data_IF_732502421474
#
_entry.id   IF_732502421474
#
_cell.length_a   1.000
_cell.length_b   1.000
_cell.length_c   1.000
_cell.angle_alpha   90.00
_cell.angle_beta   90.00
_cell.angle_gamma   90.00
#
_symmetry.space_group_name_H-M   'P 1'
#
loop_
_entity.id
_entity.type
_entity.pdbx_description
1 polymer ?
#
# COMPACT_ATOMS: atom_id res chain seq x y z
N UNK A 1 -13.55 -6.72 -24.22
CA UNK A 1 -12.27 -6.49 -24.67
C UNK A 1 -12.15 -8.15 -25.09
N UNK A 2 -10.90 -8.05 -25.84
CA UNK A 2 -10.98 -9.55 -26.41
C UNK A 2 -9.80 -10.36 -25.42
N UNK A 3 -9.77 -11.21 -25.65
CA UNK A 3 -8.98 -12.29 -24.98
C UNK A 3 -7.87 -12.48 -25.19
N UNK A 4 -6.82 -12.57 -24.84
CA UNK A 4 -5.26 -12.42 -25.65
C UNK A 4 -5.13 -13.85 -25.60
N UNK A 5 -5.64 -14.93 -25.63
CA UNK A 5 -5.27 -16.35 -25.47
C UNK A 5 -5.90 -16.81 -26.85
N UNK A 6 -7.17 -16.60 -26.63
CA UNK A 6 -8.36 -17.32 -27.92
C UNK A 6 -8.81 -16.42 -28.50
N UNK A 7 -8.66 -15.26 -28.49
CA UNK A 7 -8.93 -13.99 -28.90
C UNK A 7 -11.26 -14.32 -29.23
N UNK A 8 -11.71 -14.35 -28.30
CA UNK A 8 -12.73 -14.32 -28.28
C UNK A 8 -13.52 -13.06 -27.46
N UNK A 9 -14.35 -12.48 -26.90
CA UNK A 9 -15.02 -11.67 -26.36
C UNK A 9 -14.73 -11.97 -24.94
N UNK A 10 -14.61 -11.13 -24.06
CA UNK A 10 -14.83 -11.52 -22.74
C UNK A 10 -15.92 -10.80 -22.02
N UNK A 11 -16.64 -11.46 -20.81
CA UNK A 11 -17.42 -10.73 -20.07
C UNK A 11 -16.84 -9.97 -18.70
N UNK A 12 -17.65 -8.87 -18.40
CA UNK A 12 -17.31 -8.15 -17.60
C UNK A 12 -18.17 -7.84 -16.11
N UNK A 13 -17.47 -8.25 -14.93
CA UNK A 13 -18.40 -8.08 -13.79
C UNK A 13 -17.84 -6.88 -13.16
N UNK A 14 -18.66 -5.95 -11.82
CA UNK A 14 -17.41 -5.45 -10.85
C UNK A 14 -17.64 -6.57 -9.59
N UNK A 15 -16.78 -6.46 -8.74
CA UNK A 15 -16.67 -7.05 -7.92
C UNK A 15 -15.50 -6.52 -6.99
N UNK A 16 -15.35 -7.10 -5.90
CA UNK A 16 -14.07 -7.53 -4.71
C UNK A 16 -13.17 -8.05 -5.35
N UNK A 17 -12.20 -7.14 -5.27
CA UNK A 17 -10.56 -8.31 -6.01
C UNK A 17 -9.69 -7.89 -4.64
N UNK A 18 -9.05 -8.94 -3.96
CA UNK A 18 -8.10 -9.90 -3.39
C UNK A 18 -6.53 -8.96 -3.72
N UNK A 19 -6.63 -7.87 -3.56
CA UNK A 19 -4.90 -7.01 -3.94
C UNK A 19 -4.04 -7.73 -3.33
N UNK A 20 -3.03 -9.05 -3.71
CA UNK A 20 -2.17 -9.70 -2.88
C UNK A 20 -1.07 -9.39 -4.10
N UNK A 21 -1.26 -8.75 -4.99
CA UNK A 21 0.46 -8.34 -5.91
C UNK A 21 0.74 -6.81 -4.82
N UNK A 22 0.15 -6.28 -4.44
CA UNK A 22 0.81 -5.31 -3.33
C UNK A 22 1.85 -5.72 -2.21
N UNK A 23 1.52 -7.71 -1.49
CA UNK A 23 2.39 -8.11 -0.60
C UNK A 23 1.89 -8.17 0.28
N UNK A 24 0.61 -7.32 0.48
CA UNK A 24 -0.52 -7.28 1.22
C UNK A 24 -1.24 -8.48 1.42
N UNK A 25 -1.68 -8.95 2.61
CA UNK A 25 -2.59 -9.72 2.64
C UNK A 25 -3.99 -9.70 2.57
N UNK A 26 -4.10 -8.26 3.52
CA UNK A 26 -5.31 -7.40 4.06
C UNK A 26 -5.30 -6.32 3.15
N UNK A 27 -5.61 -6.47 1.49
CA UNK A 27 -6.19 -5.20 1.13
C UNK A 27 -6.97 -5.86 0.06
N UNK A 28 -7.98 -4.96 -0.33
CA UNK A 28 -9.17 -5.39 -1.14
C UNK A 28 -9.90 -4.26 -2.21
N UNK A 29 -9.61 -4.21 -2.92
CA UNK A 29 -10.38 -2.61 -3.68
C UNK A 29 -11.58 -3.50 -4.03
N UNK A 30 -12.75 -2.39 -4.17
CA UNK A 30 -14.16 -2.93 -4.57
C UNK A 30 -14.31 -2.23 -5.66
N UNK A 31 -15.47 -2.31 -6.35
CA UNK A 31 -16.07 -1.80 -7.53
C UNK A 31 -14.65 -2.04 -8.82
N UNK A 32 -13.79 -2.85 -8.64
CA UNK A 32 -13.23 -3.78 -9.46
C UNK A 32 -13.61 -4.41 -10.96
N UNK A 33 -13.45 -3.85 -11.96
CA UNK A 33 -14.02 -4.44 -13.67
C UNK A 33 -13.05 -5.73 -13.31
N UNK A 34 -13.90 -6.91 -13.60
CA UNK A 34 -13.09 -8.64 -13.75
C UNK A 34 -13.77 -8.60 -14.90
N UNK A 35 -12.59 -9.31 -15.99
CA UNK A 35 -12.74 -9.74 -17.37
C UNK A 35 -12.77 -11.42 -17.31
N UNK A 36 -13.63 -12.09 -17.73
CA UNK A 36 -13.79 -13.45 -18.17
C UNK A 36 -13.99 -13.88 -19.20
N UNK A 37 -13.21 -15.26 -19.69
CA UNK A 37 -13.37 -15.36 -21.05
C UNK A 37 -14.04 -16.51 -20.66
N UNK A 38 -14.33 -17.50 -21.98
CA UNK A 38 -14.73 -18.69 -21.50
C UNK A 38 -13.65 -20.18 -21.61
N UNK A 39 -12.99 -19.27 -22.19
CA UNK A 39 -11.71 -20.38 -22.11
C UNK A 39 -11.07 -20.74 -20.55
N UNK A 40 -11.42 -19.95 -19.38
CA UNK A 40 -10.74 -19.95 -18.33
C UNK A 40 -9.83 -18.63 -18.03
N UNK A 41 -9.53 -17.92 -18.52
CA UNK A 41 -8.67 -16.20 -18.65
C UNK A 41 -9.60 -15.52 -17.75
N UNK A 42 -8.97 -14.70 -16.77
CA UNK A 42 -9.77 -14.00 -16.43
C UNK A 42 -8.41 -12.59 -16.11
N UNK A 43 -9.01 -11.74 -16.06
CA UNK A 43 -8.09 -10.08 -15.88
C UNK A 43 -9.19 -9.37 -15.32
N UNK A 44 -8.28 -8.72 -13.80
CA UNK A 44 -8.51 -7.54 -13.49
C UNK A 44 -8.03 -6.44 -13.81
N UNK A 45 -8.98 -5.39 -14.22
CA UNK A 45 -8.53 -3.91 -14.70
C UNK A 45 -8.66 -2.82 -13.52
N UNK A 46 -7.17 -3.02 -12.85
CA UNK A 46 -6.67 -2.12 -11.73
C UNK A 46 -6.04 -0.84 -12.06
N UNK A 47 -7.31 0.63 -12.00
CA UNK A 47 -6.60 1.92 -12.49
C UNK A 47 -5.62 2.06 -11.70
N UNK A 48 -4.96 3.36 -11.96
CA UNK A 48 -4.14 4.20 -11.38
C UNK A 48 -3.18 3.57 -10.35
N UNK A 49 -2.65 2.38 -10.74
CA UNK A 49 -1.83 1.39 -9.77
C UNK A 49 -0.46 2.54 -8.87
N UNK A 50 0.01 3.60 -9.31
CA UNK A 50 0.80 4.25 -8.38
C UNK A 50 0.25 4.90 -7.33
N UNK A 51 -1.09 5.66 -7.21
CA UNK A 51 -1.52 6.50 -6.90
C UNK A 51 -2.42 5.41 -5.55
N UNK A 52 -3.13 4.15 -6.25
CA UNK A 52 -3.47 3.18 -5.01
C UNK A 52 -2.49 2.82 -4.14
N UNK A 53 -1.66 2.70 -4.80
CA UNK A 53 0.33 2.16 -3.59
C UNK A 53 0.33 3.06 -2.52
N UNK A 54 0.08 4.39 -3.09
CA UNK A 54 0.05 5.83 -2.85
C UNK A 54 -0.74 5.85 -1.24
N UNK A 55 -2.12 5.23 -1.68
CA UNK A 55 -3.42 5.61 -0.85
C UNK A 55 -3.17 4.57 0.28
N UNK A 56 -2.31 3.28 -0.15
CA UNK A 56 -2.30 2.18 0.68
C UNK A 56 -1.22 2.59 1.77
N UNK A 57 -0.34 2.98 1.30
CA UNK A 57 0.83 3.40 2.35
C UNK A 57 0.50 4.91 2.90
N UNK A 58 -0.46 5.80 2.64
CA UNK A 58 -0.89 6.20 3.39
C UNK A 58 -1.77 6.13 4.84
N UNK A 59 -2.71 4.87 4.25
CA UNK A 59 -3.08 4.57 5.59
C UNK A 59 -2.47 3.49 6.48
N UNK A 60 -1.04 2.64 5.74
CA UNK A 60 -0.18 2.13 6.62
C UNK A 60 0.80 3.39 7.86
N UNK A 61 0.63 4.03 7.38
CA UNK A 61 1.39 5.49 8.14
C UNK A 61 0.69 5.77 8.88
N UNK A 62 -1.16 5.72 8.74
CA UNK A 62 -1.25 6.76 9.63
C UNK A 62 -2.16 5.56 11.03
N UNK A 63 -1.80 4.21 10.56
CA UNK A 63 -2.71 3.27 11.53
C UNK A 63 -2.17 3.15 13.14
N UNK A 64 -2.90 2.80 14.00
CA UNK A 64 -2.55 2.74 15.43
C UNK A 64 -1.91 1.66 16.23
N UNK A 65 -1.58 0.88 15.24
CA UNK A 65 -0.70 -0.48 15.72
C UNK A 65 0.75 -0.49 15.26
N UNK A 66 1.66 -1.22 15.26
CA UNK A 66 2.51 -1.13 15.05
C UNK A 66 2.61 -2.07 13.56
N UNK A 67 3.66 -1.13 12.50
CA UNK A 67 3.85 -1.88 11.75
C UNK A 67 4.69 -3.49 11.53
N UNK A 68 4.03 -4.15 10.56
CA UNK A 68 4.64 -5.46 10.97
C UNK A 68 5.54 -4.98 9.69
N UNK A 69 5.89 -7.04 9.59
CA UNK A 69 7.46 -7.18 8.50
C UNK A 69 6.61 -6.88 7.11
N UNK A 70 5.48 -7.15 6.34
CA UNK A 70 4.93 -7.28 5.11
C UNK A 70 4.73 -5.65 4.48
N UNK A 71 4.05 -5.12 5.81
CA UNK A 71 3.44 -3.63 5.67
C UNK A 71 5.06 -2.68 5.96
N UNK A 72 5.89 -3.01 6.63
CA UNK A 72 7.69 -2.33 6.31
C UNK A 72 7.99 -2.66 4.82
N UNK A 73 8.36 -3.98 4.88
CA UNK A 73 8.92 -4.35 3.07
C UNK A 73 7.77 -3.26 2.09
N UNK A 74 6.40 -2.96 2.13
CA UNK A 74 5.11 -2.43 1.24
C UNK A 74 5.88 -0.75 1.53
N UNK A 75 6.06 -0.71 2.56
CA UNK A 75 6.16 1.41 2.88
C UNK A 75 7.90 0.96 1.93
N UNK A 76 8.84 0.34 2.42
CA UNK A 76 10.30 0.51 1.27
C UNK A 76 10.07 0.61 0.07
N UNK A 77 9.10 -0.68 -0.66
CA UNK A 77 9.62 -0.54 -1.92
C UNK A 77 8.44 0.23 -2.87
N UNK A 78 6.94 0.78 -1.83
CA UNK A 78 6.65 1.64 -2.46
C UNK A 78 7.35 2.98 -2.73
N UNK A 79 7.75 3.27 -1.79
CA UNK A 79 9.10 4.29 -1.61
C UNK A 79 10.38 4.24 -2.74
N UNK A 80 10.38 3.11 -3.08
CA UNK A 80 11.73 2.64 -4.26
C UNK A 80 12.52 2.84 -3.76
N UNK A 81 12.71 1.70 -2.55
CA UNK A 81 14.03 2.16 -1.70
C UNK A 81 14.81 0.53 -1.85
N UNK A 82 15.72 0.08 -1.93
CA UNK A 82 16.59 -1.33 -1.44
C UNK A 82 16.72 -1.15 -0.10
N UNK A 83 16.84 -2.37 0.47
CA UNK A 83 17.21 -2.51 1.55
C UNK A 83 18.57 -1.82 2.60
N UNK A 84 19.37 -1.91 1.44
CA UNK A 84 20.59 -1.62 2.41
C UNK A 84 20.22 0.17 2.17
N UNK A 85 19.58 1.06 1.54
CA UNK A 85 19.27 2.38 1.83
C UNK A 85 18.64 2.54 2.32
N UNK A 86 17.38 1.83 2.54
CA UNK A 86 16.65 1.97 3.53
C UNK A 86 17.03 2.16 5.46
N UNK A 87 18.15 0.85 5.33
CA UNK A 87 18.36 0.50 6.97
C UNK A 87 19.35 1.63 6.84
N UNK A 88 20.00 2.33 6.15
CA UNK A 88 20.97 3.35 5.71
C UNK A 88 20.21 4.47 7.12
N UNK A 89 18.92 5.10 6.12
CA UNK A 89 17.72 6.00 6.37
C UNK A 89 17.35 5.56 7.88
N UNK A 90 16.96 4.06 7.92
CA UNK A 90 16.58 4.63 9.89
C UNK A 90 17.85 3.91 10.30
N UNK A 91 18.93 4.24 10.48
CA UNK A 91 19.87 3.98 11.30
C UNK A 91 20.18 2.24 11.76
N UNK A 92 19.87 1.65 10.95
CA UNK A 92 19.95 0.26 11.63
C UNK A 92 20.93 -0.69 10.28
N UNK A 93 21.48 -2.04 11.18
CA UNK A 93 22.23 -3.02 9.89
C UNK A 93 20.75 -3.71 8.93
N UNK A 94 21.15 -3.94 7.78
CA UNK A 94 20.45 -4.85 6.98
C UNK A 94 20.35 -6.00 7.81
N UNK A 95 20.66 -6.73 8.31
CA UNK A 95 20.14 -7.64 9.06
C UNK A 95 18.87 -7.60 9.90
N UNK A 96 19.01 -6.42 10.90
CA UNK A 96 17.96 -6.00 11.52
C UNK A 96 16.38 -5.49 11.24
N UNK A 97 16.95 -4.81 9.52
CA UNK A 97 15.80 -4.78 8.90
C UNK A 97 14.85 -5.82 8.40
N UNK A 98 15.91 -7.08 7.73
CA UNK A 98 15.68 -8.24 7.10
C UNK A 98 14.94 -8.51 8.25
N UNK A 99 15.24 -8.71 9.60
CA UNK A 99 14.55 -10.03 10.66
C UNK A 99 12.93 -8.84 10.69
N UNK A 100 12.91 -8.09 10.85
CA UNK A 100 11.65 -7.14 10.99
C UNK A 100 10.89 -7.54 9.42
N UNK A 101 11.22 -7.23 8.79
CA UNK A 101 10.34 -7.33 7.09
C UNK A 101 9.87 -8.77 6.75
N UNK A 102 10.71 -10.24 8.08
CA UNK A 102 10.18 -11.36 7.58
C UNK A 102 9.63 -11.90 9.26
N UNK A 103 9.03 -10.86 9.83
CA UNK A 103 8.54 -11.01 11.22
C UNK A 103 9.16 -12.03 11.82
N UNK A 104 10.71 -12.10 11.92
CA UNK A 104 11.67 -12.77 13.08
C UNK A 104 11.89 -11.68 14.16
N UNK A 105 11.36 -10.45 14.00
CA UNK A 105 11.52 -9.71 15.02
C UNK A 105 10.74 -8.93 15.02
N UNK A 106 9.91 -8.28 15.98
CA UNK A 106 9.07 -7.11 15.84
C UNK A 106 9.66 -6.17 16.48
N UNK A 107 9.67 -4.76 15.66
CA UNK A 107 10.02 -3.15 15.12
C UNK A 107 9.52 -2.92 16.47
N UNK A 108 10.87 -1.98 17.32
CA UNK A 108 10.43 -1.08 18.55
C UNK A 108 9.65 -0.04 18.14
N UNK A 109 8.98 1.09 19.29
CA UNK A 109 8.34 1.96 18.98
C UNK A 109 9.09 3.34 18.50
N UNK A 110 10.67 3.40 18.31
CA UNK A 110 11.45 4.89 17.92
C UNK A 110 11.28 4.24 16.35
N UNK A 111 11.76 3.03 16.03
CA UNK A 111 12.16 2.41 14.66
C UNK A 111 10.99 2.59 13.89
N UNK A 112 9.76 2.41 14.51
CA UNK A 112 8.07 2.04 13.64
C UNK A 112 8.02 3.45 13.63
N UNK A 113 8.13 4.64 14.54
CA UNK A 113 7.93 6.43 14.02
C UNK A 113 8.79 6.67 13.12
N UNK A 114 10.09 6.05 12.90
CA UNK A 114 11.26 6.49 12.03
C UNK A 114 10.92 6.25 10.58
N UNK A 115 10.37 5.08 10.48
CA UNK A 115 10.04 4.04 9.28
C UNK A 115 8.80 5.08 8.41
N UNK A 116 7.92 5.59 9.51
CA UNK A 116 6.91 6.13 8.70
C UNK A 116 7.15 7.85 8.40
N UNK A 117 7.90 8.43 8.89
CA UNK A 117 8.12 9.42 8.74
C UNK A 117 9.08 9.30 7.36
N UNK A 118 10.35 8.57 7.46
CA UNK A 118 11.51 8.17 5.84
C UNK A 118 10.39 7.92 5.70
N UNK A 119 9.31 7.15 5.27
CA UNK A 119 8.14 6.79 3.68
C UNK A 119 7.56 7.78 3.73
N UNK A 120 7.29 8.76 4.65
CA UNK A 120 5.82 10.32 4.31
C UNK A 120 7.20 11.17 3.57
N UNK A 121 8.36 11.33 4.18
CA UNK A 121 9.25 12.05 3.24
C UNK A 121 9.66 11.66 1.64
N UNK A 122 9.77 10.32 1.88
CA UNK A 122 10.01 9.81 0.71
C UNK A 122 8.79 10.22 -0.70
N UNK A 123 7.72 10.03 -0.25
CA UNK A 123 6.56 10.23 -1.17
C UNK A 123 6.00 11.48 -1.14
N UNK A 124 6.79 12.60 -0.33
CA UNK A 124 6.46 14.11 -0.56
C UNK A 124 5.33 14.20 0.02
N UNK A 125 4.68 13.32 0.94
CA UNK A 125 3.57 14.28 2.04
C UNK A 125 3.60 15.31 2.32
N UNK A 126 2.47 16.09 2.31
CA UNK A 126 2.85 17.41 2.81
C UNK A 126 3.31 17.89 4.59
N UNK A 127 4.00 18.62 4.43
CA UNK A 127 4.53 18.75 5.75
C UNK A 127 3.23 18.84 7.11
N UNK A 128 1.81 20.11 6.65
CA UNK A 128 1.21 20.06 7.94
C UNK A 128 0.20 18.55 7.77
N UNK A 129 0.29 17.25 6.89
CA UNK A 129 -0.46 15.81 7.12
C UNK A 129 0.28 15.09 8.08
N UNK A 130 1.78 15.45 7.76
CA UNK A 130 3.12 14.76 8.36
C UNK A 130 2.81 15.01 10.12
N UNK A 131 2.99 16.57 10.19
CA UNK A 131 2.62 17.52 11.56
C UNK A 131 1.16 16.56 12.39
N UNK A 132 0.06 16.58 11.33
CA UNK A 132 -0.76 16.34 12.44
C UNK A 132 -0.99 14.78 12.42
N UNK A 133 -0.27 13.81 11.41
CA UNK A 133 0.05 12.33 11.78
C UNK A 133 0.40 12.24 13.00
N UNK A 134 1.73 12.87 13.42
CA UNK A 134 2.83 13.18 14.41
C UNK A 134 1.83 12.99 15.43
N UNK A 135 0.89 13.86 15.74
CA UNK A 135 0.20 14.41 17.14
C UNK A 135 -1.00 13.27 17.14
N UNK A 136 -1.22 12.52 16.60
CA UNK A 136 -2.09 11.39 16.25
C UNK A 136 -1.56 10.04 16.77
N UNK A 137 0.57 9.82 16.58
CA UNK A 137 0.63 9.01 16.92
C UNK A 137 1.36 8.86 18.68
N UNK A 138 1.54 9.98 18.99
CA UNK A 138 1.75 9.97 20.09
C UNK A 138 0.86 10.10 21.18
N UNK A 139 -0.12 9.89 21.16
CA UNK A 139 -1.68 9.55 22.21
C UNK A 139 -2.24 8.20 21.88
N UNK A 140 -1.61 7.68 20.66
CA UNK A 140 -2.52 6.27 20.97
C UNK A 140 -1.81 4.65 20.37
N UNK A 141 -0.71 5.37 20.30
CA UNK A 141 0.36 4.02 19.97
C UNK A 141 0.45 2.94 21.30
N UNK A 142 -0.68 2.07 21.21
CA UNK A 142 -0.39 1.44 22.54
C UNK A 142 -1.91 0.23 22.58
N UNK A 143 -1.96 -1.00 21.96
CA UNK A 143 -2.45 -2.13 21.93
C UNK A 143 -1.87 -2.66 20.37
N UNK A 144 -1.53 -4.31 20.95
CA UNK A 144 -1.38 -5.60 19.44
C UNK A 144 -3.32 -5.17 19.26
N UNK A 145 -4.12 -4.82 18.23
CA UNK A 145 -4.75 -5.38 17.19
C UNK A 145 -4.68 -5.69 15.88
N UNK A 146 -5.82 -6.79 15.60
CA UNK A 146 -5.51 -7.62 14.63
C UNK A 146 -5.64 -6.80 13.17
N UNK A 147 -5.33 -6.90 11.98
CA UNK A 147 -4.69 -6.19 10.65
C UNK A 147 -6.36 -6.25 10.54
N UNK A 148 -6.88 -5.03 10.56
CA UNK A 148 -8.05 -4.48 10.01
C UNK A 148 -7.83 -4.56 8.39
N UNK A 149 -8.70 -5.25 7.75
CA UNK A 149 -8.92 -4.71 6.06
C UNK A 149 -8.88 -3.55 5.43
N UNK A 150 -7.83 -3.05 4.75
CA UNK A 150 -7.40 -1.86 3.84
C UNK A 150 -8.54 -2.40 2.53
N UNK A 151 -9.95 -1.53 2.41
CA UNK A 151 -10.76 -1.78 1.64
C UNK A 151 -10.51 -0.43 0.67
N UNK A 152 -10.58 -0.09 -0.44
CA UNK A 152 -10.34 0.82 -1.59
C UNK A 152 -11.51 0.25 -2.94
N UNK A 153 -11.99 1.73 -3.08
CA UNK A 153 -12.72 1.92 -4.19
C UNK A 153 -12.08 2.23 -4.94
N UNK A 154 -12.16 1.65 -6.33
CA UNK A 154 -10.96 2.16 -7.49
C UNK A 154 -12.02 3.05 -8.13
N UNK A 155 -12.71 4.10 -7.96
CA UNK A 155 -13.92 4.81 -8.56
C UNK A 155 -13.69 6.41 -7.98
N UNK A 156 -12.59 5.66 -6.91
CA UNK A 156 -12.43 7.04 -6.23
C UNK A 156 -11.10 7.60 -6.81
N UNK A 157 -10.34 6.63 -7.25
CA UNK A 157 -9.07 7.10 -7.50
C UNK A 157 -9.01 7.22 -8.86
N UNK A 158 -10.33 7.01 -9.76
CA UNK A 158 -10.21 7.36 -11.22
C UNK A 158 -10.52 9.00 -11.50
N UNK A 159 -11.59 8.97 -10.11
CA UNK A 159 -11.69 10.75 -9.89
C UNK A 159 -10.53 12.23 -9.75
N UNK A 160 -9.80 11.30 -9.05
CA UNK A 160 -8.67 12.00 -8.85
C UNK A 160 -7.77 12.05 -9.67
N UNK A 161 -7.58 11.37 -10.82
CA UNK A 161 -6.60 11.30 -12.10
C UNK A 161 -7.33 12.37 -13.35
N UNK A 162 -8.65 12.26 -13.13
CA UNK A 162 -9.42 13.25 -14.09
C UNK A 162 -9.71 14.92 -13.57
N UNK A 163 -9.03 15.12 -12.50
CA UNK A 163 -8.57 16.32 -11.81
C UNK A 163 -7.52 16.91 -12.17
N UNK A 164 -6.88 15.62 -12.15
CA UNK A 164 -4.91 16.54 -12.31
C UNK A 164 -4.77 16.63 -14.01
N UNK A 165 -5.66 15.77 -14.63
CA UNK A 165 -5.55 16.15 -16.42
C UNK A 165 -6.07 17.21 -17.00
N UNK A 166 -6.77 17.97 -16.11
CA UNK A 166 -7.67 19.11 -16.86
C UNK A 166 -6.88 20.77 -16.83
N UNK A 167 -5.55 20.60 -16.16
CA UNK A 167 -4.73 21.59 -16.39
C UNK A 167 -3.62 21.90 -16.95
N UNK A 168 -3.99 20.93 -18.15
CA UNK A 168 -3.13 20.94 -19.29
C UNK A 168 -3.48 21.47 -20.15
#
# INVERSE_FOLDING_TARGET
>A
MKCLDCNKDMTVSKEVYHYTESGLDNVYLENVEIYRCECGEEFASIPAIIELNSVIGLNLIKKKTYLNGSEIRFLRKNAGLTAKSFAAYIGVNKSTLSRWENNKQDIDKSNDRLVRLVYANMKGIPQEEIRNFLKEIIREIGRREQSTNINISVDSLIAKQQSECNFC
#
